data_IF_687767260091
#
_entry.id   IF_687767260091
#
_cell.length_a   1.000
_cell.length_b   1.000
_cell.length_c   1.000
_cell.angle_alpha   90.00
_cell.angle_beta   90.00
_cell.angle_gamma   90.00
#
_symmetry.space_group_name_H-M   'P 1'
#
loop_
_entity.id
_entity.type
_entity.pdbx_description
1 polymer ?
#
# COMPACT_ATOMS: atom_id res chain seq x y z
N UNK A 1 44.81 6.47 -27.81
CA UNK A 1 45.08 6.31 -26.60
C UNK A 1 44.27 6.77 -25.61
N UNK A 2 42.43 6.21 -25.15
CA UNK A 2 41.88 6.32 -24.73
C UNK A 2 40.63 5.97 -24.44
N UNK A 3 40.56 4.61 -24.55
CA UNK A 3 39.06 3.41 -24.52
C UNK A 3 39.65 2.68 -23.46
N UNK A 4 40.69 2.65 -22.09
CA UNK A 4 41.08 1.39 -21.42
C UNK A 4 40.67 1.71 -19.91
N UNK A 5 39.89 3.24 -19.89
CA UNK A 5 40.09 3.44 -18.49
C UNK A 5 38.54 3.74 -17.66
N UNK A 6 37.55 2.90 -18.57
CA UNK A 6 36.12 2.85 -18.58
C UNK A 6 35.67 1.69 -17.63
N UNK A 7 36.72 0.35 -17.62
CA UNK A 7 36.04 -0.60 -16.76
C UNK A 7 36.28 -0.85 -15.23
N UNK A 8 37.28 0.35 -14.59
CA UNK A 8 37.58 -0.32 -12.86
C UNK A 8 37.35 0.45 -12.31
N UNK A 9 35.95 0.42 -12.04
CA UNK A 9 35.01 1.25 -11.01
C UNK A 9 33.51 0.73 -10.88
N UNK A 10 33.05 -0.54 -11.35
CA UNK A 10 32.34 -1.21 -10.35
C UNK A 10 32.71 -1.74 -9.38
N UNK A 11 32.89 -0.60 -7.87
CA UNK A 11 32.85 -0.15 -6.86
C UNK A 11 31.45 -1.16 -6.30
N UNK A 12 31.87 -2.17 -5.37
CA UNK A 12 30.72 -2.40 -4.67
C UNK A 12 29.02 -1.64 -5.00
N UNK A 13 28.10 -2.01 -5.70
CA UNK A 13 27.04 -1.87 -5.78
C UNK A 13 26.49 -1.70 -4.33
N UNK A 14 26.19 -0.85 -3.59
CA UNK A 14 25.48 -0.66 -2.33
C UNK A 14 24.45 -1.16 -3.17
N UNK A 15 24.06 -2.45 -2.16
CA UNK A 15 22.05 -2.55 -2.74
C UNK A 15 21.46 -1.25 -2.29
N UNK A 16 21.26 -0.60 -2.92
CA UNK A 16 20.48 0.72 -2.96
C UNK A 16 19.17 0.43 -3.10
N UNK A 17 17.71 0.25 -2.48
CA UNK A 17 16.62 -0.13 -3.53
C UNK A 17 15.93 1.73 -2.79
N UNK A 18 15.85 2.48 -3.60
CA UNK A 18 14.94 4.05 -3.68
C UNK A 18 13.71 4.07 -2.73
N UNK A 19 13.35 4.53 -2.79
CA UNK A 19 11.97 4.85 -1.70
C UNK A 19 10.98 5.30 -3.34
N UNK A 20 10.23 4.38 -3.08
CA UNK A 20 9.22 4.63 -4.33
C UNK A 20 8.42 6.00 -3.76
N UNK A 21 7.89 6.55 -4.72
CA UNK A 21 6.98 7.46 -5.32
C UNK A 21 5.85 6.88 -4.38
N UNK A 22 5.15 7.76 -3.10
CA UNK A 22 3.63 7.16 -2.33
C UNK A 22 3.35 8.40 -1.91
N UNK A 23 2.11 8.61 -2.80
CA UNK A 23 1.21 9.83 -2.44
C UNK A 23 -0.12 9.73 -2.50
N UNK A 24 -1.47 9.80 -2.25
CA UNK A 24 -2.46 9.69 -2.70
C UNK A 24 -3.44 11.07 -2.39
N UNK A 25 -4.20 11.26 -3.10
CA UNK A 25 -5.13 12.83 -2.75
C UNK A 25 -6.20 12.64 -2.89
N UNK A 26 -7.69 12.31 -1.60
CA UNK A 26 -9.35 12.11 -2.33
C UNK A 26 -9.72 13.66 -1.63
N UNK A 27 -10.49 14.11 -3.05
CA UNK A 27 -11.64 14.51 -2.13
C UNK A 27 -12.50 14.21 -2.48
N UNK A 28 -13.96 15.02 -1.75
CA UNK A 28 -14.85 14.55 -1.28
C UNK A 28 -15.50 15.13 -0.20
N UNK A 29 -17.14 14.75 -0.02
CA UNK A 29 -17.64 14.99 0.86
C UNK A 29 -17.70 13.76 1.79
N UNK A 30 -17.95 14.59 3.30
CA UNK A 30 -17.43 13.17 4.29
C UNK A 30 -19.28 12.50 4.68
N UNK A 31 -18.98 11.03 4.25
CA UNK A 31 -19.72 10.37 4.12
C UNK A 31 -20.54 10.16 5.84
N UNK A 32 -19.09 9.42 6.33
CA UNK A 32 -19.48 8.89 8.21
C UNK A 32 -18.31 9.27 8.94
N UNK A 33 -18.45 9.38 10.00
CA UNK A 33 -17.54 9.69 11.25
C UNK A 33 -18.21 8.97 12.36
N UNK A 34 -16.85 7.91 12.50
CA UNK A 34 -17.54 6.40 13.36
C UNK A 34 -16.03 6.84 14.06
N UNK A 35 -15.75 8.04 14.70
CA UNK A 35 -14.19 7.88 15.64
C UNK A 35 -14.83 8.21 17.11
N UNK A 36 -13.77 7.47 17.90
CA UNK A 36 -13.82 7.69 19.10
C UNK A 36 -12.86 8.19 19.94
N UNK A 37 -12.50 8.55 20.71
CA UNK A 37 -11.73 8.93 21.99
C UNK A 37 -11.17 7.85 22.91
N UNK A 38 -10.26 7.23 22.90
CA UNK A 38 -10.20 6.18 23.95
C UNK A 38 -8.47 6.62 24.37
N UNK A 39 -8.58 6.10 26.17
CA UNK A 39 -6.82 6.26 26.62
C UNK A 39 -6.47 5.62 26.08
N UNK A 40 -4.87 5.38 25.57
CA UNK A 40 -3.65 4.71 25.39
C UNK A 40 -2.56 4.80 25.93
N UNK A 41 -1.29 4.23 25.62
CA UNK A 41 0.12 4.26 26.22
C UNK A 41 0.66 4.78 24.35
N UNK A 42 1.62 5.62 24.45
CA UNK A 42 2.38 5.82 23.46
C UNK A 42 4.01 4.86 24.09
N UNK A 43 4.55 4.03 22.96
CA UNK A 43 5.80 4.04 23.63
C UNK A 43 7.03 5.20 23.10
N UNK A 44 8.01 5.49 23.56
CA UNK A 44 8.56 6.24 23.51
C UNK A 44 10.04 5.43 22.69
N UNK A 45 10.55 6.44 21.69
CA UNK A 45 11.27 6.58 20.98
C UNK A 45 12.79 7.31 20.63
N UNK A 46 13.71 6.69 21.50
CA UNK A 46 14.99 8.12 21.04
C UNK A 46 15.98 7.26 19.89
N UNK A 47 16.07 8.14 19.13
CA UNK A 47 16.78 7.84 17.95
C UNK A 47 16.25 6.70 16.78
N UNK A 48 15.51 6.02 16.56
CA UNK A 48 14.80 5.05 16.49
C UNK A 48 14.98 3.59 17.02
N UNK A 49 15.20 3.97 18.74
CA UNK A 49 15.47 3.06 18.88
C UNK A 49 14.30 3.29 20.32
N UNK A 50 13.66 1.88 20.32
CA UNK A 50 12.36 1.72 21.89
C UNK A 50 13.24 1.95 23.19
N UNK A 51 12.69 2.85 23.85
CA UNK A 51 13.37 3.28 25.24
C UNK A 51 13.51 2.26 26.13
N UNK A 52 11.84 1.06 25.93
CA UNK A 52 11.62 0.58 27.01
C UNK A 52 9.89 1.56 27.36
N UNK A 53 10.05 2.62 27.68
CA UNK A 53 9.19 3.80 28.45
C UNK A 53 7.74 3.99 27.84
N UNK A 54 6.65 3.92 28.26
CA UNK A 54 5.36 4.20 27.73
C UNK A 54 4.68 5.50 28.65
N UNK A 55 4.42 6.13 27.85
CA UNK A 55 3.54 7.54 28.22
C UNK A 55 1.90 7.39 27.82
N UNK A 56 1.26 7.63 29.33
CA UNK A 56 -0.44 7.98 28.80
C UNK A 56 -0.38 8.69 27.84
N UNK A 57 -1.48 8.31 27.12
CA UNK A 57 -1.95 9.64 26.09
C UNK A 57 -3.74 9.21 25.41
N UNK A 58 -4.39 10.09 24.97
CA UNK A 58 -5.50 9.88 24.82
C UNK A 58 -5.23 9.01 22.86
N UNK A 59 -6.44 8.56 22.46
CA UNK A 59 -6.36 8.42 21.15
C UNK A 59 -7.04 8.60 20.64
N UNK A 60 -7.55 9.00 19.56
CA UNK A 60 -9.06 9.26 18.16
C UNK A 60 -8.43 7.91 17.23
N UNK A 61 -9.75 6.79 17.29
CA UNK A 61 -9.27 6.12 16.52
C UNK A 61 -10.74 5.82 15.82
N UNK A 62 -10.79 5.03 14.79
CA UNK A 62 -12.16 4.81 14.08
C UNK A 62 -12.50 4.83 12.35
N UNK A 63 -13.39 4.84 12.19
CA UNK A 63 -14.07 4.74 10.48
C UNK A 63 -13.50 6.37 10.23
N UNK A 64 -13.47 7.02 9.11
CA UNK A 64 -13.99 7.94 8.20
C UNK A 64 -14.02 7.64 7.20
N UNK A 65 -15.42 8.04 6.56
CA UNK A 65 -15.91 7.34 5.47
C UNK A 65 -15.81 8.81 4.53
N UNK A 66 -15.45 8.98 3.33
CA UNK A 66 -15.45 9.99 2.10
C UNK A 66 -16.27 9.59 0.82
N UNK A 67 -17.18 10.72 0.71
CA UNK A 67 -18.00 10.02 -0.81
C UNK A 67 -17.16 10.64 -1.82
N UNK A 68 -16.91 9.80 -2.62
CA UNK A 68 -16.45 10.13 -3.73
C UNK A 68 -17.46 9.88 -5.47
N UNK A 69 -16.94 10.46 -6.49
CA UNK A 69 -17.66 9.73 -7.54
C UNK A 69 -17.35 7.94 -7.93
N UNK A 70 -16.11 7.77 -7.54
CA UNK A 70 -15.78 6.26 -7.47
C UNK A 70 -16.46 5.59 -5.73
N UNK A 71 -17.09 5.96 -5.62
CA UNK A 71 -18.14 5.25 -4.30
C UNK A 71 -17.32 5.90 -2.59
N UNK A 72 -17.82 4.48 -2.22
CA UNK A 72 -17.59 5.77 -0.66
C UNK A 72 -15.94 4.40 -0.30
N UNK A 73 -14.94 5.80 0.02
CA UNK A 73 -14.33 5.28 0.52
C UNK A 73 -13.44 5.39 2.39
N UNK A 74 -13.31 4.55 2.53
CA UNK A 74 -13.17 4.25 4.56
C UNK A 74 -11.82 4.17 4.46
N UNK A 75 -10.93 5.33 5.47
CA UNK A 75 -10.02 5.58 6.11
C UNK A 75 -10.19 4.99 7.33
N UNK A 76 -9.57 3.98 8.20
CA UNK A 76 -9.12 3.39 9.58
C UNK A 76 -8.05 4.51 9.74
N UNK A 77 -8.33 5.67 11.03
CA UNK A 77 -7.74 6.45 11.44
C UNK A 77 -7.40 5.77 13.22
N UNK A 78 -6.33 6.45 13.54
CA UNK A 78 -5.56 6.08 14.90
C UNK A 78 -4.52 7.28 15.19
N UNK A 79 -4.78 8.23 15.82
CA UNK A 79 -4.03 9.58 16.21
C UNK A 79 -3.90 9.36 17.78
N UNK A 80 -2.63 9.88 18.36
CA UNK A 80 -2.45 9.42 19.60
C UNK A 80 -2.11 11.20 19.69
N UNK A 81 -2.59 11.51 20.95
CA UNK A 81 -1.99 12.74 21.58
C UNK A 81 -0.44 12.91 21.75
N UNK A 82 -0.08 11.91 21.81
CA UNK A 82 1.55 11.96 22.18
C UNK A 82 1.88 11.27 20.90
N UNK A 83 3.24 11.85 20.59
CA UNK A 83 4.36 11.07 19.65
C UNK A 83 4.88 10.64 19.98
N UNK A 84 5.50 9.70 19.10
CA UNK A 84 6.78 8.79 19.98
C UNK A 84 8.17 9.32 20.81
N UNK A 85 8.38 10.80 20.78
CA UNK A 85 9.09 11.33 21.46
C UNK A 85 8.59 12.02 22.77
N UNK A 86 7.39 11.46 22.92
CA UNK A 86 5.83 11.95 24.21
C UNK A 86 5.71 13.02 24.22
N UNK A 87 6.26 14.14 22.68
CA UNK A 87 5.59 15.50 23.20
C UNK A 87 4.37 15.80 22.28
N UNK A 88 3.48 16.35 22.48
CA UNK A 88 1.93 16.74 21.74
C UNK A 88 2.47 16.32 19.89
N UNK A 89 1.02 15.49 20.00
CA UNK A 89 1.00 15.24 18.39
C UNK A 89 1.14 16.30 17.38
N UNK A 90 1.69 16.60 16.55
CA UNK A 90 1.33 17.06 15.73
C UNK A 90 -0.03 17.22 14.79
N UNK A 91 -0.50 15.82 14.98
CA UNK A 91 -1.88 15.50 14.12
C UNK A 91 -3.08 15.25 14.89
N UNK A 92 -2.88 15.56 16.22
CA UNK A 92 -3.55 15.77 17.24
C UNK A 92 -4.72 16.78 17.21
N UNK A 93 -4.20 17.86 16.58
CA UNK A 93 -5.58 18.70 16.35
C UNK A 93 -6.42 18.63 14.57
N UNK A 94 -5.58 18.17 14.06
CA UNK A 94 -6.18 17.68 12.86
C UNK A 94 -7.29 16.25 13.25
N UNK A 95 -6.98 15.23 13.78
CA UNK A 95 -8.10 14.54 14.64
C UNK A 95 -8.94 14.97 15.15
N UNK A 96 -9.06 16.14 16.08
CA UNK A 96 -9.84 16.64 16.73
C UNK A 96 -10.63 17.47 15.96
N UNK A 97 -10.04 17.99 15.28
CA UNK A 97 -10.98 18.78 13.90
C UNK A 97 -11.60 18.06 12.81
N UNK A 98 -11.79 16.37 12.92
CA UNK A 98 -12.44 15.63 12.15
C UNK A 98 -13.30 15.05 12.37
N UNK A 99 -13.30 15.39 13.96
CA UNK A 99 -14.83 14.77 14.79
C UNK A 99 -15.81 15.72 15.01
N UNK A 100 -15.89 17.40 14.08
CA UNK A 100 -16.43 18.22 13.92
C UNK A 100 -17.12 18.24 13.01
N UNK A 101 -16.49 17.42 11.88
CA UNK A 101 -17.41 17.79 10.47
C UNK A 101 -18.62 17.55 10.52
N UNK A 102 -19.15 17.70 9.46
CA UNK A 102 -20.92 17.50 9.07
C UNK A 102 -20.79 16.20 8.19
N UNK A 103 -21.15 15.01 8.62
CA UNK A 103 -21.24 13.88 7.41
C UNK A 103 -22.62 13.53 7.29
N UNK A 104 -22.81 12.97 6.20
CA UNK A 104 -23.85 12.59 5.32
C UNK A 104 -25.24 11.73 6.34
N UNK A 105 -24.11 10.94 7.04
CA UNK A 105 -24.68 9.92 7.38
C UNK A 105 -24.86 10.31 9.08
N UNK A 106 -25.63 10.58 9.61
CA UNK A 106 -26.33 11.03 11.30
C UNK A 106 -25.24 12.76 11.37
N UNK A 107 -25.62 13.06 10.37
CA UNK A 107 -25.26 14.52 10.29
C UNK A 107 -26.27 15.82 10.93
N UNK A 108 -26.45 16.91 10.98
CA UNK A 108 -26.85 17.44 11.94
C UNK A 108 -28.09 18.21 10.86
N UNK A 109 -28.58 17.51 9.49
CA UNK A 109 -29.28 18.16 8.36
C UNK A 109 -28.55 19.40 7.29
N UNK A 110 -27.40 19.76 7.77
CA UNK A 110 -26.62 20.84 6.78
C UNK A 110 -26.04 19.74 5.85
N UNK A 111 -25.29 20.68 4.89
CA UNK A 111 -24.95 19.63 3.74
C UNK A 111 -23.35 19.34 4.50
N UNK A 112 -22.91 17.82 3.66
CA UNK A 112 -22.18 17.36 4.17
C UNK A 112 -20.29 18.28 3.97
N UNK A 113 -19.61 18.24 4.64
CA UNK A 113 -18.45 18.87 5.01
C UNK A 113 -17.63 18.63 3.72
N UNK A 114 -17.19 18.74 2.24
CA UNK A 114 -15.99 18.56 1.25
C UNK A 114 -14.77 18.25 2.54
N UNK A 115 -13.74 17.70 2.00
CA UNK A 115 -13.07 17.59 2.43
C UNK A 115 -11.57 17.12 1.64
N UNK A 116 -10.38 17.44 1.67
CA UNK A 116 -9.20 16.96 1.07
C UNK A 116 -8.15 15.74 1.88
N UNK A 117 -8.41 14.73 1.82
CA UNK A 117 -7.73 13.76 2.64
C UNK A 117 -6.30 13.35 1.53
N UNK A 118 -4.96 13.41 2.81
CA UNK A 118 -3.70 13.25 1.49
C UNK A 118 -3.31 12.22 2.66
N UNK A 119 -2.39 11.40 1.82
CA UNK A 119 -1.47 10.66 2.36
C UNK A 119 -0.79 9.60 1.68
N UNK A 120 -0.28 8.24 2.20
CA UNK A 120 0.04 7.42 1.27
C UNK A 120 -0.45 5.96 1.89
N UNK A 121 0.10 4.84 0.75
CA UNK A 121 -0.41 3.76 0.90
C UNK A 121 0.95 3.06 1.84
N UNK A 122 -0.01 2.08 2.39
CA UNK A 122 0.89 1.22 3.34
C UNK A 122 0.32 -0.03 3.36
N UNK A 123 1.25 -1.33 3.29
CA UNK A 123 0.88 -2.71 3.56
C UNK A 123 0.37 -2.67 4.74
N UNK A 124 -1.28 -3.72 4.54
CA UNK A 124 -1.56 -4.26 6.01
C UNK A 124 -1.96 -5.48 5.72
N UNK A 125 -1.25 -6.86 6.55
CA UNK A 125 -1.35 -7.78 6.44
C UNK A 125 -2.35 -8.37 7.19
N UNK A 126 -3.39 -9.24 6.82
CA UNK A 126 -3.99 -9.79 8.01
C UNK A 126 -4.29 -11.48 7.87
N UNK A 127 -4.63 -12.76 9.08
CA UNK A 127 -5.31 -13.55 8.33
C UNK A 127 -6.52 -13.55 7.81
N UNK A 128 -6.89 -14.66 6.78
CA UNK A 128 -8.35 -14.97 6.03
C UNK A 128 -9.30 -15.04 7.35
N UNK A 129 -10.65 -15.00 7.48
CA UNK A 129 -11.29 -15.70 8.67
C UNK A 129 -11.30 -16.81 9.32
N UNK A 130 -11.14 -17.65 8.30
CA UNK A 130 -10.68 -19.72 8.72
C UNK A 130 -9.33 -19.63 9.02
N UNK A 131 -8.61 -18.31 9.22
CA UNK A 131 -7.12 -18.40 9.84
C UNK A 131 -6.31 -19.45 9.01
N UNK A 132 -6.25 -19.57 7.75
CA UNK A 132 -5.32 -20.72 7.24
C UNK A 132 -4.54 -19.67 5.88
N UNK A 133 -4.67 -18.52 5.74
CA UNK A 133 -4.27 -17.38 4.58
C UNK A 133 -3.56 -16.89 5.15
N UNK A 134 -2.58 -15.72 4.94
CA UNK A 134 -2.04 -14.61 4.86
C UNK A 134 -3.36 -13.44 4.24
N UNK A 135 -4.01 -12.88 4.34
CA UNK A 135 -4.06 -12.12 3.17
C UNK A 135 -3.71 -10.40 3.29
N UNK A 136 -3.52 -9.56 2.13
CA UNK A 136 -3.14 -8.45 2.31
C UNK A 136 -3.52 -7.44 1.52
N UNK A 137 -3.36 -6.25 1.73
CA UNK A 137 -4.20 -4.76 0.88
C UNK A 137 -3.74 -3.54 1.23
N UNK A 138 -3.67 -2.98 0.38
CA UNK A 138 -3.31 -1.83 0.35
C UNK A 138 -3.84 -1.14 1.28
N UNK A 139 -3.41 -0.22 1.70
CA UNK A 139 -4.54 0.87 3.11
C UNK A 139 -3.94 2.08 2.95
N UNK A 140 -4.90 3.01 3.19
CA UNK A 140 -5.07 4.06 3.11
C UNK A 140 -4.24 5.02 4.49
N UNK A 141 -3.05 5.51 5.00
CA UNK A 141 -2.48 6.15 5.90
C UNK A 141 -2.67 7.55 5.45
N UNK A 142 -3.83 8.17 6.43
CA UNK A 142 -4.17 9.87 6.34
C UNK A 142 -3.00 10.49 7.33
N UNK A 143 -2.17 11.39 6.65
CA UNK A 143 -1.43 12.21 7.10
C UNK A 143 -1.87 13.75 7.40
N UNK A 144 -3.09 14.16 6.64
CA UNK A 144 -3.88 15.46 6.37
C UNK A 144 -5.18 15.21 6.17
N UNK A 145 -5.82 15.90 6.60
CA UNK A 145 -6.97 16.70 6.17
C UNK A 145 -7.26 17.68 6.31
N UNK A 146 -8.00 18.60 4.91
CA UNK A 146 -8.23 19.81 5.37
C UNK A 146 -9.62 20.16 4.67
N UNK A 147 -10.64 20.97 5.35
CA UNK A 147 -11.57 21.12 4.34
C UNK A 147 -11.88 22.18 3.30
N UNK A 148 -12.31 22.14 2.52
CA UNK A 148 -12.49 22.95 1.31
C UNK A 148 -13.92 23.65 1.00
N UNK A 149 -14.06 24.36 0.36
CA UNK A 149 -15.17 25.48 -0.27
C UNK A 149 -15.69 23.84 -1.41
N UNK A 150 -17.10 23.59 -1.32
CA UNK A 150 -17.69 23.05 -2.75
C UNK A 150 -17.62 24.13 -3.97
N UNK A 151 -16.88 23.64 -4.97
CA UNK A 151 -16.93 24.47 -6.27
C UNK A 151 -17.68 23.54 -7.18
N UNK A 152 -18.53 24.61 -7.76
CA UNK A 152 -19.08 23.90 -8.91
C UNK A 152 -18.10 23.51 -10.04
N UNK A 153 -18.67 21.98 -10.63
CA UNK A 153 -17.66 21.53 -11.42
C UNK A 153 -16.51 20.70 -10.77
N UNK A 154 -15.79 20.52 -9.46
CA UNK A 154 -15.58 20.07 -9.00
C UNK A 154 -15.79 18.34 -8.49
N UNK A 155 -14.81 17.67 -9.18
CA UNK A 155 -14.66 16.55 -9.37
C UNK A 155 -14.26 15.52 -8.10
N UNK A 156 -15.08 14.51 -7.64
CA UNK A 156 -15.21 13.51 -6.49
C UNK A 156 -14.09 12.83 -6.39
N UNK A 157 -12.87 12.37 -6.24
CA UNK A 157 -12.19 11.36 -6.68
C UNK A 157 -11.18 10.56 -5.51
N UNK A 158 -10.14 9.85 -5.82
CA UNK A 158 -9.06 9.37 -5.10
C UNK A 158 -7.68 8.80 -6.59
N UNK A 159 -6.80 9.82 -6.09
CA UNK A 159 -5.74 9.56 -7.31
C UNK A 159 -4.65 9.67 -6.41
N UNK A 160 -4.09 8.29 -6.71
CA UNK A 160 -2.35 7.98 -6.05
C UNK A 160 -1.70 8.12 -6.84
N UNK A 161 -0.87 8.81 -6.69
CA UNK A 161 0.93 8.60 -7.41
C UNK A 161 1.99 7.83 -6.61
N UNK A 162 2.01 7.01 -7.54
CA UNK A 162 3.34 5.87 -7.06
C UNK A 162 4.19 5.65 -7.79
N UNK A 163 5.59 4.99 -7.83
CA UNK A 163 6.59 4.69 -8.27
C UNK A 163 7.12 2.96 -7.60
N UNK A 164 7.39 2.11 -8.37
CA UNK A 164 7.72 1.31 -8.02
C UNK A 164 8.38 0.07 -8.88
N UNK A 165 8.77 -1.45 -9.00
CA UNK A 165 9.09 -2.19 -9.76
C UNK A 165 8.11 -2.64 -10.37
N UNK A 166 7.72 -3.15 -11.22
CA UNK A 166 6.98 -3.93 -12.36
C UNK A 166 7.39 -4.98 -12.49
N UNK A 167 6.54 -6.45 -12.16
CA UNK A 167 6.46 -7.47 -11.99
C UNK A 167 5.85 -8.67 -12.60
N UNK A 168 4.85 -8.12 -13.08
CA UNK A 168 3.88 -8.65 -13.25
C UNK A 168 3.09 -8.28 -14.32
N UNK A 169 2.75 -8.32 -15.50
CA UNK A 169 1.70 -8.09 -16.35
C UNK A 169 0.75 -9.06 -17.08
N UNK A 170 -0.36 -9.25 -16.64
CA UNK A 170 -1.41 -10.21 -17.46
C UNK A 170 -2.90 -9.80 -17.63
N UNK A 171 -3.50 -10.64 -18.82
CA UNK A 171 -4.71 -10.03 -18.99
C UNK A 171 -5.48 -10.44 -17.48
N UNK A 172 -6.65 -9.85 -16.89
CA UNK A 172 -7.28 -10.14 -16.10
C UNK A 172 -8.20 -11.11 -16.72
N UNK A 173 -8.79 -11.91 -16.09
CA UNK A 173 -9.81 -13.31 -15.94
C UNK A 173 -10.75 -12.88 -15.18
N UNK A 174 -12.05 -12.94 -15.20
CA UNK A 174 -13.28 -13.54 -14.51
C UNK A 174 -13.98 -14.93 -14.38
N UNK A 175 -14.09 -15.78 -14.41
CA UNK A 175 -15.17 -16.84 -13.90
C UNK A 175 -16.37 -16.51 -14.38
N UNK A 176 -17.09 -17.41 -15.69
CA UNK A 176 -18.28 -17.16 -16.02
C UNK A 176 -18.57 -18.69 -16.56
N UNK A 177 -19.54 -19.45 -15.92
CA UNK A 177 -20.32 -20.27 -15.89
C UNK A 177 -18.96 -21.66 -15.43
N UNK A 178 -18.05 -21.30 -15.11
CA UNK A 178 -16.97 -22.60 -14.55
C UNK A 178 -15.57 -22.10 -15.90
N UNK A 179 -15.76 -21.36 -16.44
CA UNK A 179 -14.77 -21.04 -17.37
C UNK A 179 -14.09 -19.57 -17.11
N UNK A 180 -12.42 -19.74 -17.03
CA UNK A 180 -11.91 -18.66 -17.18
C UNK A 180 -11.91 -16.96 -18.19
N UNK A 181 -13.01 -16.75 -18.20
CA UNK A 181 -12.88 -15.95 -19.88
C UNK A 181 -12.04 -14.50 -19.43
N UNK A 182 -11.42 -13.85 -20.27
CA UNK A 182 -10.72 -12.85 -20.16
C UNK A 182 -11.42 -11.54 -20.52
N UNK A 183 -11.43 -10.31 -19.51
CA UNK A 183 -12.54 -8.97 -19.19
C UNK A 183 -11.69 -7.77 -20.46
N UNK A 184 -10.95 -8.10 -21.24
CA UNK A 184 -10.14 -7.62 -22.38
C UNK A 184 -9.06 -6.43 -20.73
N UNK A 185 -9.13 -6.21 -19.27
CA UNK A 185 -8.76 -5.50 -19.04
C UNK A 185 -6.76 -6.27 -19.26
N UNK A 186 -6.03 -5.55 -18.43
CA UNK A 186 -4.86 -5.78 -17.97
C UNK A 186 -4.82 -6.07 -16.47
N UNK A 187 -3.83 -6.98 -16.05
CA UNK A 187 -3.35 -7.09 -14.18
C UNK A 187 -2.09 -6.52 -13.62
N UNK A 188 -1.52 -5.61 -13.33
CA UNK A 188 -0.43 -5.49 -13.10
C UNK A 188 -0.10 -5.35 -12.13
N UNK A 189 1.00 -6.27 -11.21
CA UNK A 189 1.75 -6.23 -9.91
C UNK A 189 3.09 -5.23 -9.81
N UNK A 190 2.72 -4.15 -9.05
CA UNK A 190 3.91 -3.25 -9.22
C UNK A 190 4.24 -3.22 -7.37
N UNK A 191 5.81 -3.41 -7.41
CA UNK A 191 6.56 -3.55 -5.75
C UNK A 191 7.21 -2.04 -5.37
N UNK A 192 6.40 -1.31 -4.35
CA UNK A 192 6.72 -0.65 -4.05
C UNK A 192 7.74 -0.66 -3.19
N UNK A 193 8.66 0.60 -2.37
CA UNK A 193 9.52 0.25 -1.95
C UNK A 193 9.53 1.44 -0.95
N UNK A 194 9.80 1.35 0.49
CA UNK A 194 9.35 2.17 1.86
C UNK A 194 10.95 2.45 2.00
N UNK A 195 10.87 3.98 2.58
CA UNK A 195 12.44 4.47 2.65
C UNK A 195 13.47 3.26 3.73
N UNK A 196 13.01 2.44 4.32
CA UNK A 196 13.20 1.21 5.16
C UNK A 196 14.18 -0.10 4.48
N UNK A 197 13.87 -0.29 3.00
CA UNK A 197 14.25 -1.18 2.36
C UNK A 197 13.37 -2.41 2.28
N UNK A 198 11.75 -2.11 2.66
CA UNK A 198 11.05 -3.22 2.47
C UNK A 198 10.15 -3.10 1.61
N UNK A 199 9.88 -3.67 0.88
CA UNK A 199 8.56 -3.41 -0.63
C UNK A 199 7.51 -4.34 0.01
N UNK A 200 6.09 -3.86 -0.84
CA UNK A 200 5.22 -4.25 -0.86
C UNK A 200 4.35 -4.33 -2.32
N UNK A 201 3.28 -5.05 -2.65
CA UNK A 201 2.70 -5.55 -3.74
C UNK A 201 1.31 -4.39 -4.03
N UNK A 202 1.27 -3.97 -4.85
CA UNK A 202 0.04 -2.75 -5.06
C UNK A 202 -0.71 -3.62 -6.61
N UNK A 203 -1.68 -3.97 -6.74
CA UNK A 203 -2.51 -4.44 -7.85
C UNK A 203 -2.77 -3.34 -8.47
N UNK A 204 -2.45 -2.81 -9.84
CA UNK A 204 -3.30 -2.07 -10.84
C UNK A 204 -4.15 -3.02 -12.09
N UNK A 205 -4.67 -2.31 -11.79
CA UNK A 205 -6.03 -2.63 -13.24
C UNK A 205 -5.18 -1.87 -14.23
N UNK A 206 -5.17 -2.18 -15.42
CA UNK A 206 -4.95 -1.77 -16.34
C UNK A 206 -6.07 -1.76 -17.68
N UNK A 207 -6.73 -0.72 -17.95
CA UNK A 207 -7.99 -0.25 -18.50
C UNK A 207 -7.54 -1.24 -20.17
N UNK A 208 -8.79 -1.51 -20.84
CA UNK A 208 -8.20 -2.00 -22.03
C UNK A 208 -8.18 -1.61 -22.99
N UNK A 209 -8.10 -0.05 -23.33
CA UNK A 209 -7.81 1.29 -23.81
C UNK A 209 -6.38 1.58 -23.83
N UNK A 210 -6.22 0.68 -22.40
CA UNK A 210 -4.18 1.31 -22.31
C UNK A 210 -3.64 -0.13 -22.41
N UNK A 211 -3.77 -1.24 -22.56
CA UNK A 211 -3.74 -2.84 -22.46
C UNK A 211 -2.26 -2.91 -23.24
N UNK A 212 -2.91 -2.61 -24.50
CA UNK A 212 -1.60 -3.09 -25.54
C UNK A 212 -0.24 -1.92 -25.67
N UNK A 213 -0.64 -0.52 -25.30
CA UNK A 213 0.74 0.54 -24.92
C UNK A 213 1.15 -0.34 -23.54
N UNK A 214 0.68 -0.76 -22.86
CA UNK A 214 1.35 -1.35 -21.64
C UNK A 214 2.45 -2.54 -21.98
N UNK A 215 1.79 -3.20 -22.68
CA UNK A 215 2.50 -4.56 -22.81
C UNK A 215 3.39 -4.38 -23.65
N UNK A 216 3.40 -3.19 -24.87
CA UNK A 216 4.52 -3.09 -25.49
C UNK A 216 5.52 -2.01 -25.26
N UNK A 217 4.86 -1.15 -24.17
CA UNK A 217 6.23 -0.12 -23.44
C UNK A 217 6.71 -0.87 -21.91
N UNK A 218 6.19 -1.92 -21.71
CA UNK A 218 6.64 -2.18 -20.25
C UNK A 218 7.15 -3.82 -20.09
N UNK A 219 8.39 -4.37 -19.80
CA UNK A 219 9.27 -5.03 -19.50
C UNK A 219 9.27 -5.27 -18.15
N UNK A 220 9.09 -7.24 -17.47
CA UNK A 220 9.27 -7.57 -16.44
C UNK A 220 10.79 -6.73 -15.50
N UNK A 221 10.62 -5.66 -14.56
CA UNK A 221 11.59 -5.77 -13.82
C UNK A 221 11.92 -4.09 -13.93
N UNK A 222 10.83 -3.57 -15.07
CA UNK A 222 11.48 -1.93 -15.10
C UNK A 222 10.85 -1.13 -14.07
N UNK A 223 11.06 0.12 -13.82
CA UNK A 223 10.67 0.96 -12.55
C UNK A 223 9.55 1.83 -13.80
N UNK A 224 8.50 1.71 -12.83
CA UNK A 224 6.99 2.80 -13.40
C UNK A 224 6.94 3.94 -12.18
N UNK A 225 6.81 5.04 -13.15
CA UNK A 225 5.88 6.03 -12.26
C UNK A 225 5.07 5.95 -12.65
N UNK A 226 3.70 5.52 -11.79
CA UNK A 226 2.05 5.53 -12.25
C UNK A 226 1.05 6.67 -11.63
N UNK A 227 0.31 7.02 -12.34
CA UNK A 227 -1.02 7.45 -12.05
C UNK A 227 -2.41 6.72 -11.75
N UNK A 228 -2.83 6.21 -10.47
CA UNK A 228 -4.03 5.96 -10.42
C UNK A 228 -5.07 6.28 -9.94
N UNK A 229 -6.27 5.91 -10.54
CA UNK A 229 -7.43 6.43 -10.32
C UNK A 229 -8.13 5.41 -9.25
N UNK A 230 -8.80 5.44 -8.13
CA UNK A 230 -9.36 4.54 -7.52
C UNK A 230 -10.90 4.36 -7.32
N UNK A 231 -11.16 3.38 -7.49
CA UNK A 231 -12.72 3.09 -7.80
C UNK A 231 -12.72 1.72 -6.44
N UNK A 232 -14.19 2.20 -5.72
CA UNK A 232 -14.44 1.11 -4.94
C UNK A 232 -15.72 0.42 -5.21
N UNK A 233 -15.71 -0.54 -5.33
CA UNK A 233 -16.95 -1.74 -6.46
C UNK A 233 -17.77 -2.39 -4.52
N UNK A 234 -18.78 -1.87 -5.12
CA UNK A 234 -19.28 -2.81 -3.19
C UNK A 234 -20.51 -3.82 -4.28
N UNK A 235 -19.70 -5.23 -4.08
CA UNK A 235 -20.59 -6.12 -4.24
C UNK A 235 -21.71 -6.96 -3.01
N UNK A 236 -23.05 -7.62 -3.19
CA UNK A 236 -23.57 -7.80 -2.46
C UNK A 236 -24.48 -6.98 -2.09
N UNK A 237 -25.52 -7.62 -1.14
CA UNK A 237 -27.19 -6.61 -1.13
C UNK A 237 -28.34 -7.43 -1.73
N UNK A 238 -28.69 -8.35 -0.77
CA UNK A 238 -30.07 -8.47 -1.43
C UNK A 238 -31.17 -7.94 -1.30
N UNK A 239 -31.96 -7.02 -1.86
CA UNK A 239 -32.87 -6.45 -1.47
C UNK A 239 -33.95 -7.65 -0.65
N UNK A 240 -34.02 -8.01 0.35
CA UNK A 240 -35.48 -8.70 0.84
C UNK A 240 -36.65 -7.83 0.98
N UNK A 241 -37.49 -8.71 -0.28
CA UNK A 241 -38.78 -8.46 0.30
C UNK A 241 -39.68 -8.89 1.61
N UNK A 242 -39.94 -7.63 1.95
CA UNK A 242 -40.87 -8.33 2.70
C UNK A 242 -42.44 -7.14 2.65
N UNK A 243 -43.19 -8.71 2.60
CA UNK A 243 -44.48 -8.30 2.67
C UNK A 243 -44.67 -7.01 2.03
N UNK A 244 -46.46 -7.00 1.27
CA UNK A 244 -47.30 -5.74 1.23
C UNK A 244 -46.95 -4.84 1.77
N UNK A 245 -46.54 -3.50 1.46
CA UNK A 245 -46.75 -1.97 2.04
C UNK A 245 -45.67 -1.57 3.04
N UNK A 246 -44.19 -2.20 3.34
CA UNK A 246 -42.82 -1.61 3.89
C UNK A 246 -41.67 -1.88 2.96
N UNK A 247 -41.04 -0.73 2.70
CA UNK A 247 -40.02 -0.69 2.12
C UNK A 247 -39.20 -1.86 2.70
N UNK A 248 -38.61 -2.53 1.92
CA UNK A 248 -37.34 -3.73 2.29
C UNK A 248 -36.22 -3.16 2.55
N UNK A 249 -35.56 -3.57 4.04
CA UNK A 249 -34.50 -3.19 4.31
C UNK A 249 -33.53 -4.00 3.31
N UNK A 250 -32.42 -3.35 2.88
CA UNK A 250 -31.10 -4.27 2.49
C UNK A 250 -30.59 -4.46 2.91
N UNK A 251 -30.39 -6.14 3.20
CA UNK A 251 -29.61 -7.17 3.85
C UNK A 251 -28.31 -6.32 3.61
N UNK A 252 -27.36 -5.93 4.55
CA UNK A 252 -26.02 -5.48 4.30
C UNK A 252 -25.08 -6.37 4.96
N UNK A 253 -25.60 -7.26 5.41
CA UNK A 253 -24.86 -8.69 5.83
C UNK A 253 -23.83 -9.18 4.94
N UNK A 254 -24.48 -8.91 4.23
CA UNK A 254 -23.32 -9.68 2.45
C UNK A 254 -22.58 -8.99 1.31
N UNK A 255 -22.98 -7.22 2.05
CA UNK A 255 -21.99 -6.21 1.08
C UNK A 255 -20.67 -6.38 1.47
N UNK A 256 -19.38 -6.91 0.18
CA UNK A 256 -18.38 -6.78 0.84
C UNK A 256 -17.94 -5.39 -0.21
N UNK A 257 -16.75 -4.68 -0.06
CA UNK A 257 -16.45 -3.81 -0.75
C UNK A 257 -15.03 -3.93 -1.34
N UNK A 258 -14.82 -3.48 -2.99
CA UNK A 258 -13.20 -3.97 -3.12
C UNK A 258 -12.63 -2.74 -3.87
N UNK A 259 -11.80 -2.27 -3.53
CA UNK A 259 -11.03 -1.08 -3.93
C UNK A 259 -10.10 -1.37 -5.25
N UNK A 260 -10.24 -0.83 -6.55
CA UNK A 260 -9.47 -1.17 -7.36
C UNK A 260 -8.02 0.00 -7.63
N UNK A 261 -7.54 0.02 -7.84
CA UNK A 261 -6.39 0.88 -8.31
C UNK A 261 -6.09 0.57 -9.91
N UNK A 262 -6.80 2.22 -10.71
CA UNK A 262 -7.14 1.86 -12.02
C UNK A 262 -6.12 2.54 -12.42
N UNK A 263 -5.05 2.30 -13.77
CA UNK A 263 -4.19 2.96 -14.27
C UNK A 263 -4.91 4.22 -15.30
N UNK A 264 -4.11 5.43 -15.13
CA UNK A 264 -4.61 6.61 -15.57
C UNK A 264 -3.71 6.84 -16.41
N UNK A 265 -2.54 6.53 -15.99
CA UNK A 265 -1.44 7.11 -17.02
C UNK A 265 -0.34 6.67 -16.28
N UNK A 266 1.07 6.34 -16.67
CA UNK A 266 2.54 6.32 -16.37
C UNK A 266 3.61 6.34 -17.34
N UNK A 267 4.62 6.35 -16.58
CA UNK A 267 5.74 6.96 -17.28
C UNK A 267 6.83 5.40 -16.82
N UNK A 268 7.62 5.14 -17.75
CA UNK A 268 8.92 4.09 -17.72
C UNK A 268 10.26 5.35 -17.08
N UNK A 269 10.58 4.36 -15.91
CA UNK A 269 12.08 5.17 -15.21
C UNK A 269 12.67 4.64 -15.16
N UNK A 270 13.99 5.24 -16.73
CA UNK A 270 15.11 5.15 -17.49
C UNK A 270 16.07 4.57 -15.94
N UNK A 271 17.12 3.79 -16.40
CA UNK A 271 18.30 3.61 -15.08
C UNK A 271 19.08 5.04 -15.43
N UNK A 272 19.29 5.88 -14.27
CA UNK A 272 20.26 6.85 -14.70
C UNK A 272 21.86 6.40 -15.28
N UNK A 273 22.35 7.07 -15.74
CA UNK A 273 23.54 7.36 -16.48
C UNK A 273 24.60 7.08 -15.10
N UNK A 274 24.47 7.81 -14.42
CA UNK A 274 25.46 7.65 -12.99
C UNK A 274 24.00 7.65 -11.75
N UNK A 275 24.76 6.64 -10.89
CA UNK A 275 23.99 6.12 -9.72
C UNK A 275 24.82 6.86 -8.31
N UNK A 276 25.89 7.71 -8.57
CA UNK A 276 26.49 8.74 -7.63
C UNK A 276 27.02 9.68 -8.36
N UNK A 277 27.12 10.84 -7.86
CA UNK A 277 27.82 12.20 -8.29
C UNK A 277 29.10 12.30 -7.05
N UNK A 278 30.32 12.12 -7.34
CA UNK A 278 31.40 12.59 -6.56
C UNK A 278 31.66 13.99 -6.52
N UNK A 279 31.50 14.83 -5.03
CA UNK A 279 31.99 15.86 -5.03
C UNK A 279 33.52 16.29 -4.77
N UNK A 280 33.74 17.77 -4.55
CA UNK A 280 35.19 18.06 -5.26
C UNK A 280 36.30 17.45 -4.07
N UNK A 281 35.45 16.95 -2.94
CA UNK A 281 36.37 16.16 -1.84
C UNK A 281 36.43 14.52 -1.84
N UNK A 282 35.58 14.59 -3.79
CA UNK A 282 35.28 12.92 -3.41
C UNK A 282 34.50 12.21 -2.77
N UNK A 283 33.55 12.59 -2.13
CA UNK A 283 32.63 12.30 -1.14
C UNK A 283 31.67 11.40 -2.17
N UNK A 284 30.94 10.75 -2.23
CA UNK A 284 29.76 10.09 -3.07
C UNK A 284 28.66 9.73 -2.65
N UNK A 285 27.97 10.84 -3.38
CA UNK A 285 26.29 10.96 -2.90
C UNK A 285 25.67 10.40 -4.18
N UNK A 286 23.98 9.52 -3.47
CA UNK A 286 23.46 8.72 -4.14
C UNK A 286 22.37 9.64 -4.87
N UNK A 287 22.39 9.57 -6.34
CA UNK A 287 21.54 10.33 -7.53
C UNK A 287 20.07 10.13 -7.17
N UNK A 288 18.97 11.15 -6.31
CA UNK A 288 18.05 11.37 -6.27
C UNK A 288 16.96 10.34 -7.63
N UNK A 289 16.41 9.19 -7.44
CA UNK A 289 15.98 8.88 -8.76
C UNK A 289 15.09 8.12 -8.01
N UNK A 290 13.79 7.73 -9.12
CA UNK A 290 12.95 6.90 -8.62
C UNK A 290 13.20 5.74 -9.27
N UNK A 291 14.36 5.16 -10.39
CA UNK A 291 14.42 4.31 -10.63
C UNK A 291 15.26 2.99 -9.78
N UNK A 292 14.68 1.42 -9.67
CA UNK A 292 15.11 0.84 -8.88
C UNK A 292 16.11 -0.56 -9.79
N UNK A 293 16.88 -1.04 -9.28
CA UNK A 293 17.61 -2.17 -9.65
C UNK A 293 16.55 -3.21 -9.76
N UNK A 294 16.07 -4.09 -10.51
CA UNK A 294 15.24 -5.20 -10.46
C UNK A 294 15.75 -6.37 -9.44
N UNK A 295 17.18 -6.03 -9.35
CA UNK A 295 17.70 -7.65 -8.82
C UNK A 295 18.03 -7.49 -7.30
N UNK A 296 17.79 -5.88 -6.60
CA UNK A 296 17.49 -5.46 -5.00
C UNK A 296 16.12 -5.25 -5.21
N UNK A 297 15.36 -5.20 -6.24
CA UNK A 297 14.04 -5.42 -5.78
C UNK A 297 13.35 -6.94 -5.31
N UNK A 298 14.00 -8.15 -6.38
CA UNK A 298 13.94 -9.17 -6.16
C UNK A 298 14.27 -10.07 -4.80
N UNK A 299 15.85 -9.48 -4.13
CA UNK A 299 16.20 -9.84 -3.42
C UNK A 299 14.93 -9.43 -1.85
N UNK A 300 14.65 -8.42 -1.99
CA UNK A 300 13.55 -7.27 -1.24
C UNK A 300 12.06 -8.34 -1.24
N UNK A 301 11.45 -8.66 -2.31
CA UNK A 301 11.03 -9.73 -2.77
C UNK A 301 10.57 -10.66 -1.57
N UNK A 302 12.32 -11.72 -1.70
CA UNK A 302 12.38 -12.75 -1.15
C UNK A 302 12.01 -12.43 0.34
N UNK A 303 12.90 -11.28 0.94
CA UNK A 303 12.75 -10.94 2.30
C UNK A 303 11.08 -10.87 2.67
N UNK A 304 10.77 -10.13 2.16
CA UNK A 304 8.51 -10.06 1.69
C UNK A 304 8.27 -11.06 2.16
N UNK A 305 8.20 -11.96 1.56
CA UNK A 305 7.81 -13.39 1.31
C UNK A 305 8.36 -14.22 2.56
N UNK A 306 9.40 -14.44 2.89
CA UNK A 306 9.77 -14.31 4.32
C UNK A 306 8.96 -13.91 5.64
N UNK A 307 8.92 -12.87 5.58
CA UNK A 307 8.07 -12.04 6.63
C UNK A 307 6.95 -12.47 6.74
N UNK A 308 6.11 -12.73 5.37
CA UNK A 308 4.87 -13.37 5.07
C UNK A 308 4.78 -14.40 5.96
N UNK A 309 5.38 -15.68 6.09
CA UNK A 309 5.36 -16.75 5.79
C UNK A 309 5.74 -17.15 7.54
N UNK A 310 6.64 -15.94 8.27
CA UNK A 310 6.78 -15.59 9.72
C UNK A 310 4.80 -15.33 10.72
N UNK A 311 4.56 -14.53 9.75
CA UNK A 311 3.51 -13.80 9.95
C UNK A 311 2.20 -15.02 9.98
N UNK A 312 1.98 -15.78 8.91
CA UNK A 312 1.40 -16.59 8.97
C UNK A 312 1.71 -17.54 10.36
N UNK A 313 2.50 -18.22 10.41
CA UNK A 313 3.08 -19.38 11.29
C UNK A 313 3.07 -18.94 12.77
N UNK A 314 2.98 -17.49 13.14
CA UNK A 314 2.81 -16.42 14.29
C UNK A 314 0.92 -16.20 14.49
N UNK A 315 0.22 -16.95 13.60
CA UNK A 315 -1.07 -16.96 13.43
C UNK A 315 -1.74 -15.76 13.68
N UNK A 316 -1.35 -14.36 12.81
CA UNK A 316 -1.27 -13.14 12.72
C UNK A 316 -2.01 -13.05 13.77
N UNK A 317 -1.36 -11.70 14.30
CA UNK A 317 -1.27 -10.85 15.49
C UNK A 317 -2.80 -11.29 16.69
N UNK A 318 -2.54 -12.33 17.04
CA UNK A 318 -3.90 -12.74 18.02
C UNK A 318 -3.75 -10.73 19.35
N UNK A 319 -4.32 -10.04 18.54
CA UNK A 319 -4.68 -8.55 19.43
C UNK A 319 -3.23 -7.83 19.17
N UNK A 320 -3.41 -6.91 19.09
CA UNK A 320 -3.00 -5.31 18.90
C UNK A 320 -1.89 -5.40 20.16
N UNK A 321 -0.64 -6.14 19.63
CA UNK A 321 0.63 -5.47 20.00
C UNK A 321 1.61 -5.19 18.90
N UNK A 322 1.53 -3.72 18.78
CA UNK A 322 2.22 -2.84 18.63
C UNK A 322 3.58 -3.43 17.58
N UNK A 323 4.00 -3.41 16.54
CA UNK A 323 4.76 -3.89 15.79
C UNK A 323 6.20 -3.33 15.86
N UNK A 324 6.69 -4.19 17.30
CA UNK A 324 8.36 -3.69 16.86
C UNK A 324 8.78 -4.82 15.76
N UNK A 325 9.24 -4.31 14.88
CA UNK A 325 10.03 -4.66 13.56
C UNK A 325 11.40 -5.22 14.47
N UNK A 326 11.68 -6.23 14.19
CA UNK A 326 12.82 -6.54 14.11
C UNK A 326 14.10 -5.63 13.76
N UNK A 327 14.45 -5.87 14.11
CA UNK A 327 15.60 -4.88 14.14
C UNK A 327 16.86 -5.99 13.57
N UNK A 328 16.61 -4.92 11.92
CA UNK A 328 17.58 -5.80 10.53
C UNK A 328 19.63 -6.04 10.89
N UNK A 329 19.60 -5.00 11.90
CA UNK A 329 21.04 -5.09 12.65
C UNK A 329 21.15 -6.30 12.99
N UNK A 330 20.02 -6.85 13.63
CA UNK A 330 20.88 -8.49 14.55
C UNK A 330 20.45 -9.37 13.63
N UNK A 331 19.43 -9.62 12.98
CA UNK A 331 19.37 -10.53 12.01
C UNK A 331 21.41 -10.44 10.87
N UNK A 332 21.46 -9.29 10.45
CA UNK A 332 22.69 -9.19 9.83
C UNK A 332 24.18 -9.70 10.05
N UNK A 333 23.74 -9.78 12.02
CA UNK A 333 24.98 -10.38 12.88
C UNK A 333 24.92 -11.61 12.56
N UNK A 334 23.77 -12.65 12.12
CA UNK A 334 23.47 -13.88 12.90
C UNK A 334 23.68 -14.20 11.60
N UNK A 335 23.48 -13.58 10.02
CA UNK A 335 23.52 -14.27 8.77
C UNK A 335 25.25 -14.17 8.29
N UNK A 336 25.59 -13.24 8.57
CA UNK A 336 27.20 -13.27 9.43
C UNK A 336 27.86 -14.48 9.87
N UNK A 337 27.55 -15.15 10.85
CA UNK A 337 28.02 -15.84 11.61
C UNK A 337 27.66 -17.29 10.84
N UNK A 338 26.72 -17.53 10.52
CA UNK A 338 26.10 -18.79 9.75
C UNK A 338 27.01 -18.96 8.45
N UNK A 339 27.68 -17.89 8.15
CA UNK A 339 28.66 -17.83 6.50
C UNK A 339 30.00 -18.30 6.60
N UNK A 340 30.33 -18.82 7.90
CA UNK A 340 31.60 -20.04 7.76
C UNK A 340 31.59 -21.10 7.93
N UNK A 341 31.18 -21.84 6.68
CA UNK A 341 30.96 -23.08 6.20
C UNK A 341 29.96 -23.57 5.53
N UNK A 342 30.17 -23.37 4.25
CA UNK A 342 29.61 -24.29 2.85
C UNK A 342 29.36 -23.69 1.68
N UNK A 343 30.69 -23.70 0.70
CA UNK A 343 30.50 -23.49 -0.74
C UNK A 343 29.60 -24.38 -1.06
N UNK A 344 28.32 -24.03 -1.60
CA UNK A 344 27.31 -24.61 -2.45
C UNK A 344 27.15 -24.14 -3.50
N UNK A 345 27.49 -24.53 -5.02
CA UNK A 345 27.12 -24.21 -5.88
C UNK A 345 26.16 -23.80 -6.57
N UNK A 346 25.77 -22.46 -6.71
CA UNK A 346 24.34 -21.90 -7.11
C UNK A 346 24.38 -21.51 -8.60
N UNK A 347 24.58 -22.87 -9.21
CA UNK A 347 23.59 -23.17 -10.56
C UNK A 347 22.13 -23.73 -11.02
N UNK A 348 21.51 -22.72 -11.26
CA UNK A 348 20.24 -23.44 -11.22
C UNK A 348 19.04 -22.20 -11.15
N UNK A 349 18.72 -21.30 -11.94
CA UNK A 349 17.84 -20.35 -11.62
C UNK A 349 17.17 -20.32 -13.43
N UNK A 350 16.29 -21.93 -13.74
CA UNK A 350 15.71 -21.74 -14.47
C UNK A 350 13.94 -21.68 -14.16
N UNK A 351 13.53 -20.88 -14.45
CA UNK A 351 12.16 -20.05 -15.43
C UNK A 351 11.01 -20.69 -14.50
N UNK A 352 10.97 -20.65 -13.33
CA UNK A 352 9.53 -21.17 -12.74
C UNK A 352 9.11 -20.34 -12.09
N UNK A 353 9.15 -18.87 -12.07
CA UNK A 353 8.68 -18.26 -11.34
C UNK A 353 7.08 -18.01 -11.96
N UNK A 354 7.09 -18.70 -12.47
CA UNK A 354 5.42 -18.36 -13.73
C UNK A 354 4.16 -19.16 -12.90
N UNK A 355 4.23 -19.83 -11.94
CA UNK A 355 3.24 -21.23 -11.98
C UNK A 355 2.50 -21.17 -10.59
N UNK A 356 2.93 -20.19 -9.72
CA UNK A 356 2.40 -20.26 -8.09
C UNK A 356 1.91 -19.02 -7.79
N UNK A 357 1.03 -18.71 -8.24
CA UNK A 357 -0.25 -17.36 -8.18
C UNK A 357 -1.29 -17.61 -9.04
N UNK A 358 -1.44 -19.24 -9.02
CA UNK A 358 -3.34 -19.21 -9.34
C UNK A 358 -4.33 -18.13 -8.34
N UNK A 359 -5.03 -17.18 -9.05
CA UNK A 359 -5.65 -16.71 -8.32
C UNK A 359 -6.84 -17.46 -7.57
N UNK A 360 -6.48 -16.81 -6.21
CA UNK A 360 -7.13 -17.61 -4.46
C UNK A 360 -8.18 -16.82 -4.75
N UNK A 361 -9.46 -16.89 -5.70
CA UNK A 361 -10.63 -17.33 -5.99
C UNK A 361 -11.04 -18.35 -5.84
N UNK A 362 -11.02 -18.58 -4.43
CA UNK A 362 -11.68 -20.36 -4.25
C UNK A 362 -13.40 -20.06 -4.36
N UNK A 363 -14.02 -20.91 -5.23
CA UNK A 363 -15.17 -21.04 -5.30
C UNK A 363 -16.25 -21.76 -4.17
N UNK A 364 -15.69 -20.85 -2.93
CA UNK A 364 -16.28 -21.38 -1.52
C UNK A 364 -16.89 -19.81 -1.17
N UNK A 365 -17.60 -19.37 -1.94
CA UNK A 365 -18.68 -17.98 -0.91
C UNK A 365 -19.97 -18.10 -2.28
N UNK A 366 -20.15 -19.31 -2.42
CA UNK A 366 -21.80 -19.84 -2.24
C UNK A 366 -22.10 -20.06 -0.66
N UNK A 367 -22.62 -18.96 -0.11
CA UNK A 367 -23.91 -18.73 0.57
C UNK A 367 -24.07 -17.36 0.61
#
# INVERSE_FOLDING_TARGET
MGLFNKIKKRGKSMDILNKSKNFYRCVGSVYEIALKREDCEVKIFENGVATGEKVKAECIKGKFGVRTDGGIVTFMIYFASKGLDGKESRQWKMATDMMELNPEVNGNGNAPSVVVVEGRLENNMFMSRDGKEVKEAPQFRVSKVSTTAYKEGMEYGITVNMSGCMTKNVPETKMVDGEAEETGRGVMTVYMANGKGEVFPVTVIVPDDLVDDVNDAVENGCTIDATLDVNTITFGGVAKKHGIGRAGKIDTSNVSTRTEFVLAGMDIVEEPDELYIEDEDGKQTPVKTLWMDSSVVKKAIKMYQVKKDEFAKNGGNKGTKSNSTPNLKDKKAEYKSKRVGKKADFDGFDDDFGSSFESGLSEDDEF
#
